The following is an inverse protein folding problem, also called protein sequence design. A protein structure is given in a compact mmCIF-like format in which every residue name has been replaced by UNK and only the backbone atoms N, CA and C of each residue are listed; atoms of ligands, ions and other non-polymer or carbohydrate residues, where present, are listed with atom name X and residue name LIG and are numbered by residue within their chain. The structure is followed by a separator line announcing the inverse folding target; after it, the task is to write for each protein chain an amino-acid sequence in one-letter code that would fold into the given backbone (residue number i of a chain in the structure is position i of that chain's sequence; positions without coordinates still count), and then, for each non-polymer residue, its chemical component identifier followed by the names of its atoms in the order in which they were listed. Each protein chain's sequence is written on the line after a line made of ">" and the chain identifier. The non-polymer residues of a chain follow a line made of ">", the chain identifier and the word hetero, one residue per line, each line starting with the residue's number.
data_IF_858465627961
#
_entry.id   IF_858465627961
#
_cell.length_a   1.000
_cell.length_b   1.000
_cell.length_c   1.000
_cell.angle_alpha   90.00
_cell.angle_beta   90.00
_cell.angle_gamma   90.00
#
_symmetry.space_group_name_H-M   'P 1'
#
loop_
_entity.id
_entity.type
_entity.pdbx_description
1 polymer ?
#
# COMPACT_ATOMS: atom_id res chain seq x y z
N UNK A 1 -4.23 -8.01 -1.17
CA UNK A 1 -4.01 -8.02 0.49
C UNK A 1 -4.91 -7.31 1.07
N UNK A 2 -4.91 -7.55 1.98
CA UNK A 2 -6.00 -7.36 3.24
C UNK A 2 -4.86 -7.24 4.38
N UNK A 3 -3.63 -7.55 4.48
CA UNK A 3 -2.58 -7.82 5.80
C UNK A 3 -1.71 -7.90 4.94
N UNK A 4 -0.35 -7.57 5.55
CA UNK A 4 1.09 -7.83 5.35
C UNK A 4 1.46 -8.44 6.55
N UNK A 5 2.78 -9.08 6.46
CA UNK A 5 3.50 -9.43 7.36
C UNK A 5 5.12 -9.44 7.30
N UNK A 6 5.20 -7.87 7.57
CA UNK A 6 6.86 -7.50 6.88
C UNK A 6 7.92 -8.10 8.03
N UNK A 7 8.14 -9.36 7.32
CA UNK A 7 8.98 -10.18 8.30
C UNK A 7 9.82 -10.40 7.25
N UNK A 8 10.53 -9.64 6.13
CA UNK A 8 11.45 -10.28 5.12
C UNK A 8 11.69 -12.08 4.59
N UNK A 9 10.61 -12.72 4.65
CA UNK A 9 10.24 -14.35 4.03
C UNK A 9 10.06 -14.03 2.81
N UNK A 10 9.50 -12.94 1.61
CA UNK A 10 9.18 -12.68 0.52
C UNK A 10 7.58 -12.85 0.60
N UNK A 11 7.00 -12.98 1.24
CA UNK A 11 5.70 -13.64 1.13
C UNK A 11 4.45 -12.79 1.83
N UNK A 12 4.05 -11.48 1.17
CA UNK A 12 3.17 -10.25 2.24
C UNK A 12 3.77 -9.76 2.70
N UNK A 13 5.17 -9.19 2.36
CA UNK A 13 5.83 -8.08 2.96
C UNK A 13 5.90 -6.66 2.75
N UNK A 14 4.73 -6.70 1.82
CA UNK A 14 4.42 -5.42 0.98
C UNK A 14 2.99 -5.52 0.79
N UNK A 15 2.36 -4.45 0.51
CA UNK A 15 1.25 -4.14 0.03
C UNK A 15 0.89 -4.23 -1.22
N UNK A 16 0.75 -5.16 -1.92
CA UNK A 16 0.45 -5.73 -3.41
C UNK A 16 -0.68 -5.11 -3.56
N UNK A 17 -1.03 -4.76 -4.92
CA UNK A 17 -2.40 -4.53 -5.70
C UNK A 17 -2.66 -5.33 -6.45
N UNK A 18 -3.27 -6.27 -6.75
CA UNK A 18 -3.75 -7.30 -8.10
C UNK A 18 -4.07 -6.86 -8.91
N UNK A 19 -3.30 -6.95 -10.66
CA UNK A 19 -4.02 -6.09 -11.49
C UNK A 19 -4.23 -4.66 -11.69
N UNK A 20 -3.24 -4.43 -10.51
CA UNK A 20 -3.07 -2.72 -11.21
C UNK A 20 -2.41 -1.95 -12.18
N UNK A 21 -1.63 -3.01 -12.34
CA UNK A 21 -0.86 -3.23 -13.94
C UNK A 21 -1.56 -2.66 -14.93
N UNK A 22 -2.80 -2.52 -15.06
CA UNK A 22 -3.54 -2.24 -16.00
C UNK A 22 -4.27 -0.43 -16.42
N UNK A 23 -3.67 0.22 -15.12
CA UNK A 23 -4.03 1.37 -15.21
C UNK A 23 -2.85 2.71 -15.35
N UNK A 24 -3.09 3.15 -16.54
CA UNK A 24 -1.69 4.30 -16.67
C UNK A 24 -1.67 4.88 -15.73
N UNK A 25 -2.34 5.57 -15.16
CA UNK A 25 -2.61 6.79 -13.57
C UNK A 25 -2.89 5.97 -12.38
N UNK A 26 -1.57 5.88 -11.27
CA UNK A 26 -2.46 5.11 -10.26
C UNK A 26 -1.76 5.94 -8.86
N UNK A 27 -2.72 6.57 -7.89
CA UNK A 27 -2.14 7.52 -6.43
C UNK A 27 -2.85 5.75 -5.13
N UNK A 28 -1.59 5.87 -4.78
CA UNK A 28 -2.05 4.98 -3.25
C UNK A 28 -1.14 5.67 -2.67
N UNK A 29 -2.08 5.69 -1.30
CA UNK A 29 -2.06 6.08 -0.30
C UNK A 29 -2.18 5.70 1.22
N UNK A 30 -2.00 5.65 2.05
CA UNK A 30 -1.80 4.63 3.13
C UNK A 30 -1.58 5.80 4.43
N UNK A 31 -3.11 5.62 5.61
CA UNK A 31 -2.94 6.90 6.52
C UNK A 31 -3.00 5.93 7.72
N UNK A 32 -2.51 6.56 8.91
CA UNK A 32 -2.59 5.55 10.09
C UNK A 32 -3.92 5.94 10.88
N UNK A 33 -4.29 5.58 11.80
CA UNK A 33 -5.25 5.76 12.65
C UNK A 33 -5.87 6.81 12.91
N UNK A 34 -4.81 7.91 13.08
CA UNK A 34 -5.55 9.23 12.99
C UNK A 34 -5.64 10.44 11.83
N UNK A 35 -5.97 10.05 10.85
CA UNK A 35 -5.59 10.02 9.44
C UNK A 35 -4.93 10.72 8.79
N UNK A 36 -3.28 10.73 9.56
CA UNK A 36 -1.75 11.10 8.92
C UNK A 36 -1.39 10.39 7.41
N UNK A 37 -1.34 10.89 6.34
CA UNK A 37 -0.34 9.81 5.40
C UNK A 37 0.15 9.68 5.73
N UNK A 38 0.89 8.19 5.50
CA UNK A 38 2.01 7.56 6.01
C UNK A 38 2.97 7.11 5.23
N UNK A 39 2.24 6.99 3.56
CA UNK A 39 2.45 6.73 2.15
C UNK A 39 2.00 7.19 1.42
N UNK A 40 2.93 7.80 0.00
CA UNK A 40 2.29 7.69 -0.96
C UNK A 40 3.03 7.03 -2.11
N UNK A 41 2.35 6.36 -3.40
CA UNK A 41 3.12 6.34 -4.75
C UNK A 41 2.17 7.28 -5.78
N UNK A 42 2.81 7.76 -6.94
CA UNK A 42 1.85 7.85 -7.80
C UNK A 42 2.52 7.87 -9.06
N UNK A 43 2.35 7.01 -10.16
CA UNK A 43 2.87 6.51 -10.81
C UNK A 43 1.86 5.49 -12.39
N UNK A 44 2.18 4.45 -12.84
CA UNK A 44 1.70 3.14 -13.38
C UNK A 44 1.51 2.41 -12.40
N UNK A 45 0.86 1.50 -13.03
CA UNK A 45 0.34 0.44 -12.97
C UNK A 45 1.18 -0.35 -12.46
N UNK A 46 2.35 -0.55 -13.97
CA UNK A 46 3.30 -1.36 -13.93
C UNK A 46 4.41 -0.76 -12.98
N UNK A 47 4.77 0.28 -12.65
CA UNK A 47 5.77 0.39 -11.98
C UNK A 47 5.24 0.17 -10.14
N UNK A 48 3.89 0.27 -10.32
CA UNK A 48 3.40 -0.15 -8.86
C UNK A 48 4.53 -2.06 -8.45
N UNK A 49 4.28 -2.66 -9.74
CA UNK A 49 4.49 -4.02 -9.39
C UNK A 49 5.92 -4.57 -8.70
N UNK A 50 7.35 -3.34 -9.04
CA UNK A 50 8.05 -3.07 -8.58
C UNK A 50 7.96 -3.45 -6.68
N UNK A 51 8.15 -4.20 -5.61
CA UNK A 51 8.12 -3.92 -4.35
C UNK A 51 8.69 -2.98 -3.75
N UNK A 52 9.66 -2.35 -4.47
CA UNK A 52 10.80 -1.63 -4.02
C UNK A 52 9.58 0.01 -3.92
N UNK A 53 8.23 0.16 -4.89
CA UNK A 53 7.43 1.31 -4.78
C UNK A 53 6.22 1.11 -4.30
N UNK A 54 6.24 -0.21 -3.37
CA UNK A 54 4.73 -0.37 -2.18
C UNK A 54 4.92 -0.45 -0.97
N UNK A 55 4.47 -0.20 -0.38
CA UNK A 55 4.42 0.37 1.11
C UNK A 55 4.82 -1.19 1.81
N UNK A 56 5.45 -1.18 2.71
CA UNK A 56 6.09 -2.23 3.30
C UNK A 56 6.23 -2.25 5.01
N UNK A 57 4.90 -1.48 5.33
CA UNK A 57 4.83 -1.29 6.66
C UNK A 57 5.87 -0.50 7.48
N UNK A 58 6.40 0.48 6.87
CA UNK A 58 7.98 1.10 7.85
C UNK A 58 7.19 3.08 7.07
N UNK A 59 7.29 3.95 7.96
CA UNK A 59 7.39 5.26 8.09
C UNK A 59 8.49 5.75 8.43
N UNK A 60 9.28 6.51 7.66
CA UNK A 60 10.44 7.54 7.70
C UNK A 60 11.07 6.24 8.04
N UNK A 61 11.38 5.49 8.01
CA UNK A 61 12.75 4.11 8.21
C UNK A 61 12.28 3.47 9.43
N UNK A 62 11.50 3.77 10.02
CA UNK A 62 10.89 2.89 11.11
C UNK A 62 9.54 2.21 11.27
N UNK A 63 9.70 0.86 11.67
CA UNK A 63 8.43 -0.41 11.85
C UNK A 63 7.44 0.28 12.73
N UNK A 64 6.23 0.32 12.24
CA UNK A 64 4.99 0.24 12.59
C UNK A 64 4.31 -0.37 13.11
N UNK A 65 3.46 -0.10 14.38
CA UNK A 65 2.92 -0.97 15.09
C UNK A 65 2.01 -1.95 14.18
N UNK A 66 2.12 -3.17 14.68
CA UNK A 66 0.43 -4.09 14.54
C UNK A 66 -0.76 -2.95 14.47
N UNK A 67 -1.98 -3.26 13.69
CA UNK A 67 -2.75 -2.95 13.52
C UNK A 67 -3.55 -2.44 12.11
N UNK A 68 -4.15 -1.66 12.05
CA UNK A 68 -4.97 -1.46 10.62
C UNK A 68 -4.79 -0.35 10.51
N UNK A 69 -4.49 -0.05 8.64
CA UNK A 69 -3.76 1.10 8.18
C UNK A 69 -5.12 1.13 7.32
N UNK A 70 -5.74 3.13 7.02
CA UNK A 70 -6.90 2.79 6.20
C UNK A 70 -5.61 2.98 4.48
N UNK A 71 -6.11 2.45 3.10
CA UNK A 71 -5.37 3.14 2.03
C UNK A 71 -6.86 3.44 1.04
N UNK A 72 -6.38 4.07 0.24
CA UNK A 72 -7.00 4.75 -0.92
C UNK A 72 -6.42 4.86 -2.16
N UNK A 73 -6.81 4.05 -3.00
CA UNK A 73 -6.22 4.07 -4.16
C UNK A 73 -6.95 5.15 -5.20
N UNK A 74 -7.06 5.77 -6.02
CA UNK A 74 -7.45 6.19 -7.16
C UNK A 74 -6.87 5.94 -8.34
N UNK A 75 -7.42 5.73 -9.37
CA UNK A 75 -7.13 5.17 -10.69
C UNK A 75 -8.19 6.15 -11.56
N UNK A 76 -7.41 5.99 -13.50
CA UNK A 76 -8.09 6.58 -13.96
C UNK A 76 -9.24 6.15 -14.51
N UNK A 77 -9.96 6.96 -14.61
CA UNK A 77 -11.95 6.89 -14.77
C UNK A 77 -12.31 5.65 -13.95
N UNK A 78 -12.11 5.74 -13.11
CA UNK A 78 -12.48 4.54 -11.81
C UNK A 78 -12.88 5.38 -10.23
N UNK A 79 -14.02 5.06 -9.59
CA UNK A 79 -14.21 6.24 -8.27
C UNK A 79 -12.98 5.11 -7.32
N UNK A 80 -12.45 5.98 -6.16
CA UNK A 80 -11.42 5.83 -5.75
C UNK A 80 -11.47 4.46 -4.78
N UNK A 81 -10.81 3.78 -4.87
CA UNK A 81 -10.93 2.88 -3.80
C UNK A 81 -10.18 2.78 -2.65
N UNK A 82 -11.41 2.22 -1.97
CA UNK A 82 -10.92 2.60 -0.12
C UNK A 82 -11.00 1.66 0.40
N UNK A 83 -10.02 1.13 1.64
CA UNK A 83 -10.47 -0.32 2.44
C UNK A 83 -9.06 -0.02 3.52
N UNK A 84 -9.02 -0.92 3.90
CA UNK A 84 -8.33 -1.43 5.35
C UNK A 84 -7.08 -2.73 5.25
N UNK A 85 -5.61 -2.15 5.00
CA UNK A 85 -4.74 -2.78 5.41
C UNK A 85 -3.98 -3.11 6.82
N UNK A 86 -3.81 -4.18 7.18
CA UNK A 86 -3.44 -5.09 8.62
C UNK A 86 -1.89 -5.48 8.62
N UNK A 87 -1.29 -4.61 9.85
CA UNK A 87 0.41 -4.98 9.89
C UNK A 87 0.23 -6.42 10.94
N UNK A 88 0.46 -7.80 10.85
CA UNK A 88 0.57 -8.67 11.70
C UNK A 88 1.76 -9.04 11.70
N UNK A 89 2.80 -9.79 12.70
CA UNK A 89 3.91 -10.79 12.86
C UNK A 89 4.08 -11.70 13.57
#
# INVERSE_FOLDING_TARGET
>A
PSVITPNNDGTNDNFEITNIGAYANIEVEIFDRWGDKIFIFKGTGIQYYDASNRWNGKYKGKDLPMGSYMYIVKLDDVEPLTGVVSIIR
#
